data_IF_247590449396
#
_entry.id   IF_247590449396
#
_cell.length_a   1.000
_cell.length_b   1.000
_cell.length_c   1.000
_cell.angle_alpha   90.00
_cell.angle_beta   90.00
_cell.angle_gamma   90.00
#
_symmetry.space_group_name_H-M   'P 1'
#
loop_
_entity.id
_entity.type
_entity.pdbx_description
1 polymer ?
#
# COMPACT_ATOMS: atom_id res chain seq x y z
N UNK A 1 1.37 12.32 26.91
CA UNK A 1 0.65 14.34 26.67
C UNK A 1 -0.42 14.19 25.18
N UNK A 2 0.14 14.01 23.99
CA UNK A 2 -0.86 14.16 23.08
C UNK A 2 -2.13 13.10 22.88
N UNK A 3 -1.71 11.96 23.02
CA UNK A 3 -2.65 11.17 23.24
C UNK A 3 -3.83 11.17 24.75
N UNK A 4 -3.61 11.43 25.51
CA UNK A 4 -4.35 12.18 26.90
C UNK A 4 -5.30 13.18 26.13
N UNK A 5 -4.87 14.28 25.26
CA UNK A 5 -5.44 15.32 25.31
C UNK A 5 -6.61 15.27 24.05
N UNK A 6 -6.14 14.03 23.43
CA UNK A 6 -7.09 13.60 22.32
C UNK A 6 -7.55 12.23 22.63
N UNK A 7 -7.99 12.43 23.51
CA UNK A 7 -9.11 11.24 24.52
C UNK A 7 -10.27 11.28 24.50
N UNK A 8 -11.30 11.28 23.72
CA UNK A 8 -12.58 10.97 24.09
C UNK A 8 -13.09 10.35 25.18
N UNK A 9 -13.14 10.49 26.58
CA UNK A 9 -13.84 9.91 27.67
C UNK A 9 -15.45 10.32 27.85
N UNK A 10 -15.95 9.06 27.86
CA UNK A 10 -17.55 9.08 28.68
C UNK A 10 -18.47 9.94 29.13
N UNK A 11 -17.27 10.34 30.14
CA UNK A 11 -17.50 11.12 31.31
C UNK A 11 -17.74 13.05 30.88
N UNK A 12 -16.79 13.04 30.05
CA UNK A 12 -16.72 14.41 29.22
C UNK A 12 -18.03 14.97 29.54
N UNK A 13 -17.74 16.25 30.27
CA UNK A 13 -19.05 17.51 29.79
C UNK A 13 -18.85 17.67 28.31
N UNK A 14 -20.10 18.51 28.04
CA UNK A 14 -20.35 18.49 26.09
C UNK A 14 -19.17 19.77 26.14
N UNK A 15 -18.90 20.48 26.89
CA UNK A 15 -18.05 21.72 26.55
C UNK A 15 -16.40 20.69 26.67
N UNK A 16 -16.18 20.17 27.32
CA UNK A 16 -15.52 19.32 27.30
C UNK A 16 -15.19 18.58 26.18
N UNK A 17 -15.91 17.79 25.51
CA UNK A 17 -15.65 16.82 24.34
C UNK A 17 -15.72 17.93 23.03
N UNK A 18 -15.88 19.08 23.11
CA UNK A 18 -15.84 19.97 22.28
C UNK A 18 -14.79 20.61 22.01
N UNK A 19 -14.18 20.76 23.29
CA UNK A 19 -12.93 21.34 23.39
C UNK A 19 -11.56 20.38 22.98
N UNK A 20 -11.40 18.62 23.25
CA UNK A 20 -11.38 17.52 23.05
C UNK A 20 -11.46 17.67 21.33
N UNK A 21 -12.40 17.96 20.29
CA UNK A 21 -12.66 17.89 19.38
C UNK A 21 -11.63 18.52 18.46
N UNK A 22 -11.79 19.71 19.35
CA UNK A 22 -11.35 21.72 18.14
C UNK A 22 -9.80 21.03 18.42
N UNK A 23 -9.38 20.43 19.59
CA UNK A 23 -7.70 19.96 19.99
C UNK A 23 -7.44 19.33 18.71
N UNK A 24 -7.92 18.33 18.61
CA UNK A 24 -8.03 17.28 17.40
C UNK A 24 -7.75 17.79 16.19
N UNK A 25 -8.37 18.60 15.76
CA UNK A 25 -9.01 19.33 14.22
C UNK A 25 -7.82 19.97 14.03
N UNK A 26 -7.36 20.78 14.57
CA UNK A 26 -6.55 22.05 15.00
C UNK A 26 -5.03 21.50 14.76
N UNK A 27 -4.99 20.27 15.62
CA UNK A 27 -3.77 19.62 15.65
C UNK A 27 -3.41 18.93 14.52
N UNK A 28 -4.54 18.18 13.92
CA UNK A 28 -4.27 17.56 12.52
C UNK A 28 -4.17 18.51 11.47
N UNK A 29 -4.66 19.69 11.50
CA UNK A 29 -4.08 20.66 10.14
C UNK A 29 -3.11 21.51 10.17
N UNK A 30 -2.29 21.08 11.81
CA UNK A 30 -0.66 21.45 11.67
C UNK A 30 -0.13 20.37 11.53
N UNK A 31 -0.48 19.34 11.74
CA UNK A 31 0.73 18.47 11.52
C UNK A 31 1.04 18.26 9.69
N UNK A 32 0.01 18.39 9.16
CA UNK A 32 0.31 18.59 8.17
C UNK A 32 0.97 20.09 7.23
N UNK A 33 0.31 21.23 7.85
CA UNK A 33 1.44 22.06 7.69
C UNK A 33 2.44 23.17 7.98
N UNK A 34 3.07 21.95 9.28
CA UNK A 34 4.53 22.31 9.92
C UNK A 34 5.30 21.35 9.97
N UNK A 35 4.80 20.00 9.81
CA UNK A 35 5.63 18.72 9.28
C UNK A 35 5.85 18.52 8.22
N UNK A 36 7.27 18.56 7.24
CA UNK A 36 8.00 18.25 6.38
C UNK A 36 8.10 16.24 6.10
N UNK A 37 7.14 15.70 5.19
CA UNK A 37 6.57 14.57 5.09
C UNK A 37 7.46 13.69 4.74
N UNK A 38 8.93 14.09 4.24
CA UNK A 38 9.82 13.76 3.70
C UNK A 38 10.93 13.40 4.40
N UNK A 39 10.93 14.09 5.70
CA UNK A 39 11.58 13.78 6.99
C UNK A 39 11.04 13.32 8.58
N UNK A 40 9.79 13.91 8.69
CA UNK A 40 8.95 13.62 9.81
C UNK A 40 7.66 12.51 9.61
N UNK A 41 7.94 11.57 8.36
CA UNK A 41 7.09 10.64 8.15
C UNK A 41 6.56 9.66 9.53
N UNK A 42 7.64 9.11 10.87
CA UNK A 42 7.40 8.50 11.66
C UNK A 42 6.48 9.26 12.78
N UNK A 43 6.99 10.55 13.00
CA UNK A 43 5.87 11.44 13.33
C UNK A 43 4.88 11.73 13.18
N UNK A 44 4.72 12.09 11.81
CA UNK A 44 3.15 12.29 11.01
C UNK A 44 2.35 10.85 11.27
N UNK A 45 3.05 10.12 11.10
CA UNK A 45 2.19 8.48 10.82
C UNK A 45 1.31 8.13 13.22
N UNK A 46 2.55 8.64 13.60
CA UNK A 46 2.28 8.13 14.59
C UNK A 46 0.79 9.68 15.30
N UNK A 47 1.01 10.66 15.02
CA UNK A 47 0.13 11.77 14.72
C UNK A 47 -1.37 11.45 14.15
N UNK A 48 -1.16 10.53 13.35
CA UNK A 48 -2.56 10.51 12.65
C UNK A 48 -3.22 9.02 12.98
N UNK A 49 -2.58 7.91 13.86
CA UNK A 49 -2.83 6.77 14.04
C UNK A 49 -3.78 7.20 15.71
N UNK A 50 -3.23 8.89 16.31
CA UNK A 50 -3.71 8.47 17.35
C UNK A 50 -5.27 10.01 16.53
N UNK A 51 -4.51 10.80 16.07
CA UNK A 51 -5.74 12.03 15.57
C UNK A 51 -6.68 11.48 14.75
N UNK A 52 -6.41 10.91 13.92
CA UNK A 52 -7.71 10.11 13.06
C UNK A 52 -8.27 8.90 13.63
N UNK A 53 -9.30 9.07 13.87
CA UNK A 53 -9.99 7.44 14.74
C UNK A 53 -11.76 7.54 13.95
N UNK A 54 -12.08 8.59 13.81
CA UNK A 54 -14.10 8.90 13.35
C UNK A 54 -13.65 8.85 11.98
N UNK A 55 -15.03 8.53 10.70
CA UNK A 55 -15.04 9.02 9.44
C UNK A 55 -14.76 10.22 9.27
N UNK A 56 -15.27 10.96 10.23
CA UNK A 56 -14.81 12.47 10.35
C UNK A 56 -13.37 13.09 10.09
N UNK A 57 -12.98 12.38 11.02
CA UNK A 57 -11.36 12.45 11.31
C UNK A 57 -10.72 12.51 10.01
N UNK A 58 -11.08 10.84 9.21
CA UNK A 58 -10.56 10.80 7.69
C UNK A 58 -10.93 12.06 7.10
N UNK A 59 -12.65 12.15 6.98
CA UNK A 59 -12.93 13.54 5.81
C UNK A 59 -12.03 14.71 6.24
N UNK A 60 -11.65 14.94 7.38
CA UNK A 60 -10.88 15.97 7.21
C UNK A 60 -9.53 15.82 7.26
N UNK A 61 -9.04 14.87 6.91
CA UNK A 61 -7.82 14.51 6.26
C UNK A 61 -7.80 14.38 5.01
N UNK A 62 -8.82 14.02 4.42
CA UNK A 62 -9.20 14.13 2.81
C UNK A 62 -8.48 15.71 2.49
N UNK A 63 -10.08 16.42 2.65
CA UNK A 63 -9.66 17.75 2.36
C UNK A 63 -9.14 18.60 2.31
N UNK A 64 -7.44 17.79 3.40
CA UNK A 64 -5.97 18.84 3.79
C UNK A 64 -5.09 18.14 3.02
N UNK A 65 -5.09 17.40 1.85
CA UNK A 65 -4.54 16.80 1.23
C UNK A 65 -3.63 15.53 1.66
N UNK A 66 -4.20 15.13 2.78
CA UNK A 66 -3.12 13.99 3.58
C UNK A 66 -2.52 12.84 2.86
N UNK A 67 -3.49 12.41 1.56
CA UNK A 67 -2.91 11.39 0.09
C UNK A 67 -1.91 12.10 -0.11
N UNK A 68 -1.47 13.18 -0.42
CA UNK A 68 -0.01 13.79 -0.74
C UNK A 68 0.76 13.98 0.18
N UNK A 69 0.28 14.28 1.22
CA UNK A 69 1.60 14.19 2.11
C UNK A 69 1.95 12.91 2.93
N UNK A 70 1.14 11.85 2.56
CA UNK A 70 1.45 10.15 2.88
C UNK A 70 2.12 9.78 1.53
N UNK A 71 1.79 10.80 0.25
CA UNK A 71 2.42 9.89 -0.90
C UNK A 71 3.94 10.51 -0.70
N UNK A 72 4.16 11.50 -0.20
CA UNK A 72 5.86 12.06 -0.29
C UNK A 72 6.48 11.31 1.00
N UNK A 73 5.74 11.28 2.11
CA UNK A 73 6.28 9.64 2.78
C UNK A 73 6.69 8.42 2.32
N UNK A 74 5.80 8.01 1.98
CA UNK A 74 5.78 6.69 1.18
C UNK A 74 6.93 6.69 -0.01
N UNK A 75 7.45 7.47 -1.02
CA UNK A 75 8.03 8.04 -1.95
C UNK A 75 9.53 7.89 -1.68
N UNK A 76 10.01 8.83 -0.15
CA UNK A 76 10.79 8.76 0.40
C UNK A 76 11.58 7.22 1.21
N UNK A 77 10.20 6.45 1.85
CA UNK A 77 10.74 5.26 2.86
C UNK A 77 10.85 4.48 1.52
N UNK A 78 9.98 4.25 0.25
CA UNK A 78 10.24 3.26 -0.48
C UNK A 78 11.34 3.31 -1.39
N UNK A 79 12.28 4.41 -1.65
CA UNK A 79 13.59 4.77 -1.93
C UNK A 79 14.68 4.55 -1.11
N UNK A 80 14.42 4.54 0.05
CA UNK A 80 15.27 4.15 1.26
C UNK A 80 15.33 2.42 1.52
N UNK A 81 13.91 1.93 0.92
CA UNK A 81 13.92 0.23 1.25
C UNK A 81 14.53 -0.27 0.02
N UNK A 82 14.70 0.42 -0.79
CA UNK A 82 15.59 -0.06 -2.24
C UNK A 82 17.04 0.01 -1.79
N UNK A 83 17.64 1.29 -1.49
CA UNK A 83 18.44 1.65 -0.87
C UNK A 83 19.64 1.31 0.51
N UNK A 84 19.59 -0.03 0.95
CA UNK A 84 20.80 -0.57 0.93
C UNK A 84 20.00 -0.80 3.22
N UNK A 85 18.93 0.11 3.23
CA UNK A 85 18.28 0.18 4.59
C UNK A 85 17.10 -0.87 5.08
N UNK A 86 16.89 -1.51 4.34
CA UNK A 86 15.49 -2.22 4.57
C UNK A 86 15.20 -2.69 5.59
N UNK A 87 15.65 -3.20 6.57
CA UNK A 87 15.04 -3.46 7.87
C UNK A 87 14.26 -3.22 8.15
N UNK A 88 15.04 -1.63 8.56
CA UNK A 88 13.67 -0.59 9.28
C UNK A 88 12.94 0.12 8.80
N UNK A 89 12.46 -0.08 6.99
CA UNK A 89 12.18 0.26 6.59
C UNK A 89 10.88 -0.44 6.17
N UNK A 90 10.38 -1.49 6.31
CA UNK A 90 9.51 -2.46 6.05
C UNK A 90 8.52 -2.14 7.23
N UNK A 91 8.86 -1.92 8.79
CA UNK A 91 7.69 -0.99 9.05
C UNK A 91 7.10 0.34 8.63
N UNK A 92 7.76 0.90 8.53
CA UNK A 92 7.68 2.54 8.33
C UNK A 92 6.91 2.30 6.81
N UNK A 93 7.19 1.32 5.69
CA UNK A 93 6.24 1.12 4.80
C UNK A 93 4.60 1.01 4.90
N UNK A 94 4.45 -0.04 5.54
CA UNK A 94 3.55 -1.02 6.45
C UNK A 94 2.28 0.26 7.11
N UNK A 95 3.05 1.44 7.60
CA UNK A 95 2.41 1.96 8.58
C UNK A 95 1.87 3.33 7.51
N UNK A 96 2.58 3.56 6.42
CA UNK A 96 2.18 4.58 5.66
C UNK A 96 0.99 3.98 4.56
N UNK A 97 1.23 2.59 4.11
CA UNK A 97 0.41 2.15 3.43
C UNK A 97 -1.36 2.42 3.74
N UNK A 98 -1.32 1.76 5.55
CA UNK A 98 -2.04 1.25 5.83
C UNK A 98 -2.66 2.81 6.44
N UNK A 99 -1.80 3.60 6.39
CA UNK A 99 -3.09 4.80 6.59
C UNK A 99 -3.37 5.48 5.03
N UNK A 100 -2.95 5.39 3.70
CA UNK A 100 -3.32 5.66 2.39
C UNK A 100 -4.44 4.28 2.77
N UNK A 101 -4.31 3.09 2.55
CA UNK A 101 -5.50 2.89 2.56
C UNK A 101 -6.75 3.30 3.29
N UNK A 102 -6.59 3.53 4.32
CA UNK A 102 -7.76 4.17 4.98
C UNK A 102 -8.43 5.04 4.92
N UNK A 103 -7.65 6.53 3.91
CA UNK A 103 -7.89 7.56 3.54
C UNK A 103 -8.76 6.91 2.31
N UNK A 104 -8.24 6.09 1.42
CA UNK A 104 -8.79 5.58 0.09
C UNK A 104 -10.16 4.45 0.80
N UNK A 105 -10.05 3.64 1.66
CA UNK A 105 -11.77 3.34 1.98
C UNK A 105 -12.49 4.59 2.69
N UNK A 106 -12.34 5.86 3.28
CA UNK A 106 -12.95 6.53 3.43
C UNK A 106 -13.55 7.45 2.30
N UNK A 107 -12.53 7.84 1.14
CA UNK A 107 -12.76 8.16 0.46
C UNK A 107 -13.64 7.51 -0.59
N UNK A 108 -13.85 6.48 -0.66
CA UNK A 108 -14.91 5.10 -1.63
C UNK A 108 -16.27 5.64 -0.86
N UNK A 109 -16.33 5.86 0.87
CA UNK A 109 -16.97 5.86 1.86
C UNK A 109 -18.13 7.32 1.37
N UNK A 110 -17.12 8.13 1.15
CA UNK A 110 -17.62 9.21 0.91
C UNK A 110 -17.50 9.97 -1.08
N UNK A 111 -17.86 8.79 -1.70
CA UNK A 111 -17.26 9.34 -3.36
C UNK A 111 -18.44 10.14 -3.75
N UNK A 112 -20.11 9.98 -3.14
CA UNK A 112 -20.93 10.50 -3.69
C UNK A 112 -20.94 12.49 -3.29
N UNK A 113 -20.29 12.67 -2.71
CA UNK A 113 -19.43 14.49 -2.55
C UNK A 113 -18.77 14.75 -3.11
N UNK A 114 -19.15 15.92 -3.99
CA UNK A 114 -18.35 16.29 -4.94
C UNK A 114 -16.66 16.60 -4.66
N UNK A 115 -16.59 16.93 -3.22
CA UNK A 115 -15.48 17.66 -3.00
C UNK A 115 -14.22 16.52 -2.45
N UNK A 116 -15.06 15.26 -2.77
CA UNK A 116 -14.33 14.10 -2.37
C UNK A 116 -13.64 13.48 -3.81
N UNK A 117 -14.42 13.73 -4.96
CA UNK A 117 -13.92 13.17 -5.95
C UNK A 117 -12.77 14.36 -6.57
N UNK A 118 -13.10 16.22 -6.23
CA UNK A 118 -12.06 16.78 -6.21
C UNK A 118 -10.77 16.15 -5.89
N UNK A 119 -10.59 16.12 -4.40
CA UNK A 119 -9.72 15.67 -3.69
C UNK A 119 -8.78 14.50 -4.24
N UNK A 120 -9.08 13.89 -5.07
CA UNK A 120 -9.06 12.16 -5.58
C UNK A 120 -8.23 12.53 -6.40
N UNK A 121 -9.43 13.63 -7.99
CA UNK A 121 -8.29 14.27 -9.11
C UNK A 121 -7.17 14.91 -8.78
N UNK A 122 -7.28 15.15 -7.82
CA UNK A 122 -6.31 16.21 -7.29
C UNK A 122 -4.71 15.69 -6.39
N UNK A 123 -4.97 14.68 -6.24
CA UNK A 123 -3.97 13.94 -6.09
C UNK A 123 -2.92 13.10 -7.25
N UNK A 124 -2.12 14.23 -7.49
CA UNK A 124 -0.96 13.96 -8.21
C UNK A 124 0.10 12.38 -8.26
N UNK A 125 0.10 12.54 -7.34
CA UNK A 125 1.39 11.36 -6.92
C UNK A 125 0.71 9.99 -7.11
N UNK A 126 -0.89 9.39 -7.42
CA UNK A 126 -1.59 8.31 -7.89
C UNK A 126 -0.49 7.71 -8.98
N UNK A 127 -0.24 8.04 -9.67
CA UNK A 127 0.35 7.42 -11.09
C UNK A 127 1.57 6.69 -10.13
N UNK A 128 2.40 7.39 -9.84
CA UNK A 128 3.52 7.21 -9.45
C UNK A 128 3.92 6.31 -7.84
N UNK A 129 2.68 6.24 -7.28
CA UNK A 129 2.20 5.38 -5.76
C UNK A 129 2.18 4.28 -6.50
N UNK A 130 0.86 3.86 -7.60
CA UNK A 130 0.57 2.73 -7.53
C UNK A 130 1.84 1.61 -8.65
N UNK A 131 2.74 2.61 -9.53
CA UNK A 131 3.39 2.21 -10.22
C UNK A 131 4.80 1.41 -9.34
N UNK A 132 5.24 2.19 -7.79
CA UNK A 132 6.15 1.74 -7.12
C UNK A 132 5.33 0.67 -6.07
N UNK A 133 4.08 0.21 -6.01
CA UNK A 133 3.19 -0.37 -5.45
C UNK A 133 3.40 -1.54 -6.27
N UNK A 134 3.26 -1.88 -7.21
CA UNK A 134 3.60 -2.62 -7.87
C UNK A 134 4.52 -3.76 -8.20
N UNK A 135 6.19 -2.58 -8.17
CA UNK A 135 7.26 -2.91 -7.77
C UNK A 135 7.56 -3.85 -6.25
N UNK A 136 6.81 -3.22 -5.37
CA UNK A 136 6.79 -3.79 -4.18
C UNK A 136 6.11 -6.04 -4.24
N UNK A 137 5.24 -6.13 -5.41
CA UNK A 137 4.81 -7.31 -5.92
C UNK A 137 5.74 -8.43 -6.55
N UNK A 138 6.52 -8.68 -5.83
CA UNK A 138 7.90 -9.78 -6.08
C UNK A 138 8.13 -10.28 -5.21
N UNK A 139 8.93 -11.82 -5.14
CA UNK A 139 9.61 -12.86 -4.03
C UNK A 139 10.60 -11.85 -3.30
N UNK A 140 11.38 -11.07 -3.04
CA UNK A 140 11.89 -10.51 -2.02
C UNK A 140 11.59 -9.51 -1.24
N UNK A 141 10.48 -8.78 -1.72
CA UNK A 141 9.34 -8.26 -0.54
C UNK A 141 8.44 -9.49 0.60
N UNK A 142 8.50 -9.20 1.80
CA UNK A 142 8.04 -10.00 2.86
C UNK A 142 6.23 -9.53 2.38
N UNK A 143 5.75 -10.71 2.66
CA UNK A 143 4.28 -11.06 2.43
C UNK A 143 3.25 -10.08 2.82
N UNK A 144 3.61 -9.39 4.53
CA UNK A 144 3.04 -8.43 4.90
C UNK A 144 2.77 -7.34 3.81
N UNK A 145 4.22 -6.53 3.87
CA UNK A 145 4.16 -5.61 2.99
C UNK A 145 3.36 -5.85 1.58
N UNK A 146 3.74 -7.07 0.68
CA UNK A 146 2.66 -7.38 -0.38
C UNK A 146 1.50 -6.73 -0.32
N UNK A 147 1.52 -7.90 0.74
CA UNK A 147 -0.29 -8.09 1.20
C UNK A 147 -0.78 -6.05 1.21
N UNK A 148 -0.43 -5.41 1.89
CA UNK A 148 -1.28 -4.12 2.47
C UNK A 148 -0.39 -3.11 1.06
N UNK A 149 0.30 -3.40 -0.03
CA UNK A 149 0.44 -2.85 -1.19
C UNK A 149 -0.54 -3.30 -1.56
N UNK A 150 -0.75 -4.71 -2.45
CA UNK A 150 -1.91 -5.32 -3.25
C UNK A 150 -3.26 -4.63 -2.43
N UNK A 151 -3.33 -4.29 -1.28
CA UNK A 151 -4.89 -3.61 -0.59
C UNK A 151 -5.04 -2.26 -1.19
N UNK A 152 -3.53 -1.64 -1.09
CA UNK A 152 -4.06 -0.28 -1.69
C UNK A 152 -4.18 -0.08 -2.94
N UNK A 153 -3.43 -1.06 -3.74
CA UNK A 153 -3.88 -1.03 -5.18
C UNK A 153 -5.25 -1.47 -5.72
N UNK A 154 -6.02 -2.16 -5.15
CA UNK A 154 -7.08 -2.67 -5.12
C UNK A 154 -8.27 -2.00 -4.94
N UNK A 155 -8.03 -0.95 -3.69
CA UNK A 155 -8.87 0.31 -2.82
C UNK A 155 -8.54 1.78 -3.92
N UNK A 156 -7.44 1.73 -4.89
CA UNK A 156 -7.00 2.64 -5.82
C UNK A 156 -7.71 2.20 -7.01
N UNK A 157 -8.14 1.26 -7.52
CA UNK A 157 -8.88 0.69 -8.67
C UNK A 157 -10.43 1.16 -8.54
N UNK A 158 -10.89 0.82 -7.05
CA UNK A 158 -12.32 1.01 -6.65
C UNK A 158 -12.77 3.06 -6.59
N UNK A 159 -11.73 3.60 -5.80
CA UNK A 159 -11.72 4.96 -6.30
C UNK A 159 -11.27 5.42 -6.93
N UNK A 160 -10.26 5.32 -7.71
CA UNK A 160 -9.63 6.28 -8.89
C UNK A 160 -10.68 5.77 -10.55
N UNK A 161 -11.17 4.60 -10.25
CA UNK A 161 -11.33 3.79 -11.54
C UNK A 161 -11.13 3.48 -13.06
N UNK A 162 -11.25 4.35 -13.54
CA UNK A 162 -11.12 4.37 -15.12
C UNK A 162 -9.44 4.62 -15.11
N UNK A 163 -9.00 5.96 -14.87
CA UNK A 163 -7.59 6.26 -15.26
C UNK A 163 -6.61 5.58 -14.22
N UNK A 164 -6.74 4.79 -12.88
CA UNK A 164 -5.93 3.96 -12.95
C UNK A 164 -5.39 2.89 -13.61
N UNK A 165 -7.18 1.94 -13.57
CA UNK A 165 -7.50 1.04 -14.20
C UNK A 165 -6.25 1.03 -15.69
N UNK A 166 -6.50 1.73 -16.62
CA UNK A 166 -5.67 2.08 -18.09
C UNK A 166 -4.11 1.95 -17.59
N UNK A 167 -3.55 2.71 -16.34
CA UNK A 167 -2.45 2.87 -16.47
C UNK A 167 -2.19 1.24 -15.74
N UNK A 168 -2.65 0.52 -14.87
CA UNK A 168 -1.93 -0.66 -14.24
C UNK A 168 -2.12 -1.74 -15.61
N UNK A 169 -3.35 -1.38 -16.15
CA UNK A 169 -3.55 -2.44 -17.03
C UNK A 169 -2.07 -2.18 -18.39
N UNK A 170 -2.03 -1.13 -18.97
CA UNK A 170 -0.74 -1.00 -19.61
C UNK A 170 0.57 -1.09 -19.01
N UNK A 171 0.70 -0.76 -17.85
CA UNK A 171 2.26 -1.19 -16.95
C UNK A 171 2.22 -3.25 -16.97
N UNK A 172 1.38 -3.61 -16.31
CA UNK A 172 1.07 -5.33 -15.88
C UNK A 172 0.94 -5.44 -17.89
N UNK A 173 0.48 -5.60 -18.26
CA UNK A 173 0.61 -5.74 -19.82
C UNK A 173 1.93 -5.82 -20.77
N UNK A 174 2.28 -4.87 -20.17
CA UNK A 174 4.15 -4.50 -20.67
C UNK A 174 4.72 -5.76 -19.85
N UNK A 175 5.19 -5.68 -18.47
CA UNK A 175 5.84 -6.28 -17.66
C UNK A 175 5.63 -7.81 -18.04
N UNK A 176 4.67 -8.42 -18.07
CA UNK A 176 4.70 -9.90 -18.98
C UNK A 176 4.93 -9.74 -19.83
N UNK A 177 4.18 -9.13 -20.90
CA UNK A 177 5.06 -9.23 -22.31
C UNK A 177 6.46 -9.21 -22.40
N UNK A 178 7.26 -8.37 -21.60
CA UNK A 178 9.32 -8.78 -21.52
C UNK A 178 9.07 -9.75 -20.67
N UNK A 179 8.55 -10.10 -19.60
CA UNK A 179 8.85 -11.52 -18.98
C UNK A 179 8.45 -12.46 -19.83
N UNK A 180 7.33 -12.54 -20.97
CA UNK A 180 7.00 -14.04 -21.75
C UNK A 180 8.26 -13.48 -23.11
N UNK A 181 8.86 -12.90 -23.21
CA UNK A 181 9.86 -12.95 -24.38
C UNK A 181 11.92 -12.86 -23.79
N UNK A 182 11.57 -12.92 -22.74
CA UNK A 182 12.72 -12.69 -21.70
C UNK A 182 13.47 -14.58 -21.51
N UNK A 183 13.99 -14.45 -21.75
CA UNK A 183 15.36 -15.95 -21.64
C UNK A 183 16.06 -15.92 -20.61
N UNK A 184 15.83 -15.20 -19.86
CA UNK A 184 16.64 -14.90 -18.68
C UNK A 184 16.60 -16.08 -17.31
N UNK A 185 17.74 -16.46 -16.75
CA UNK A 185 17.85 -16.95 -15.47
C UNK A 185 16.75 -16.37 -14.49
N UNK A 186 16.00 -17.01 -14.07
CA UNK A 186 14.50 -16.57 -13.70
C UNK A 186 15.42 -16.33 -11.65
N UNK A 187 15.43 -15.88 -11.38
CA UNK A 187 16.03 -15.89 -9.63
C UNK A 187 14.52 -15.38 -9.03
N UNK A 188 14.73 -15.90 -8.22
CA UNK A 188 13.13 -16.08 -7.29
C UNK A 188 14.15 -15.23 -5.59
N UNK A 189 13.36 -14.71 -5.25
CA UNK A 189 13.61 -13.91 -3.65
C UNK A 189 13.26 -15.06 -2.52
N UNK A 190 13.30 -14.67 -1.55
CA UNK A 190 13.81 -15.74 -0.23
C UNK A 190 12.10 -15.34 0.53
N UNK A 191 10.97 -15.06 -0.17
CA UNK A 191 9.70 -15.07 0.32
C UNK A 191 8.79 -16.10 -1.04
N UNK A 192 9.48 -16.22 -1.91
CA UNK A 192 8.60 -17.37 -2.75
C UNK A 192 8.25 -18.33 -2.39
N UNK A 193 7.13 -19.63 -2.31
CA UNK A 193 7.11 -20.75 -2.00
C UNK A 193 7.92 -21.80 -2.57
N UNK A 194 8.40 -22.43 -1.93
CA UNK A 194 9.36 -23.75 -1.68
C UNK A 194 8.98 -24.82 -0.94
N UNK A 195 9.29 -26.05 -1.47
CA UNK A 195 8.68 -26.88 -1.21
C UNK A 195 9.53 -27.72 0.48
N UNK A 196 10.93 -27.14 0.26
CA UNK A 196 12.21 -27.20 1.50
C UNK A 196 11.56 -26.07 2.47
N UNK A 197 11.25 -26.45 3.72
CA UNK A 197 10.93 -25.36 5.13
C UNK A 197 12.22 -25.29 5.03
N UNK A 198 12.85 -24.08 4.32
CA UNK A 198 14.09 -23.51 4.77
C UNK A 198 14.09 -22.52 5.88
N UNK A 199 14.50 -23.11 7.32
CA UNK A 199 14.66 -22.58 8.44
C UNK A 199 16.36 -21.53 7.67
N UNK A 200 15.57 -20.28 7.39
CA UNK A 200 16.67 -18.98 7.20
C UNK A 200 18.24 -19.33 6.40
N UNK A 201 17.57 -20.12 5.00
CA UNK A 201 18.86 -20.18 4.39
C UNK A 201 19.12 -18.90 4.37
N UNK A 202 20.58 -17.87 4.65
CA UNK A 202 20.92 -16.62 4.88
C UNK A 202 21.43 -15.91 3.33
N UNK A 203 20.75 -16.51 2.32
CA UNK A 203 20.17 -15.64 1.43
C UNK A 203 19.54 -14.32 1.45
N UNK A 204 18.78 -13.97 2.71
CA UNK A 204 18.22 -12.97 2.61
C UNK A 204 18.63 -11.49 2.42
N UNK A 205 19.80 -11.44 1.92
CA UNK A 205 20.43 -10.27 1.25
C UNK A 205 20.80 -10.33 0.16
N UNK A 206 20.18 -11.34 -0.88
CA UNK A 206 20.21 -11.10 -1.57
C UNK A 206 19.12 -10.22 -2.90
N UNK A 207 19.31 -8.40 -2.98
CA UNK A 207 18.42 -7.88 -3.04
C UNK A 207 18.04 -7.54 -4.90
N UNK A 208 17.63 -7.89 -5.43
CA UNK A 208 17.13 -7.54 -6.81
C UNK A 208 18.37 -6.20 -7.28
N UNK A 209 18.82 -6.08 -8.40
CA UNK A 209 19.74 -5.07 -8.47
C UNK A 209 18.47 -3.51 -8.55
N UNK A 210 17.13 -3.95 -9.44
CA UNK A 210 16.18 -2.37 -8.87
C UNK A 210 14.67 -3.14 -9.28
N UNK A 211 14.53 -2.06 -8.38
CA UNK A 211 12.68 -2.60 -7.99
C UNK A 211 12.10 -2.84 -8.92
N UNK A 212 11.52 -4.45 -8.89
CA UNK A 212 10.63 -5.17 -10.15
C UNK A 212 9.61 -5.63 -9.86
N UNK A 213 8.37 -5.75 -11.00
CA UNK A 213 7.49 -6.81 -10.45
C UNK A 213 7.78 -7.88 -10.96
N UNK A 214 7.36 -9.15 -10.15
CA UNK A 214 7.22 -10.30 -10.29
C UNK A 214 5.74 -11.64 -10.05
N UNK A 215 5.01 -11.06 -10.10
CA UNK A 215 3.78 -11.76 -10.79
C UNK A 215 3.69 -12.45 -11.42
N UNK A 216 4.47 -13.57 -11.82
CA UNK A 216 4.49 -14.19 -12.95
C UNK A 216 4.93 -15.80 -12.84
N UNK A 217 4.51 -17.05 -13.33
CA UNK A 217 5.04 -18.20 -12.81
C UNK A 217 5.46 -19.07 -13.80
N UNK A 218 6.61 -19.48 -13.82
CA UNK A 218 7.53 -19.96 -15.06
C UNK A 218 7.24 -21.66 -14.49
N UNK A 219 6.83 -22.46 -15.33
CA UNK A 219 7.27 -23.75 -15.26
C UNK A 219 8.91 -24.50 -14.59
N UNK A 220 9.75 -23.53 -15.06
CA UNK A 220 10.83 -24.20 -14.68
C UNK A 220 11.29 -23.54 -12.78
N UNK A 221 9.98 -22.52 -12.31
CA UNK A 221 10.34 -21.92 -10.83
C UNK A 221 9.15 -23.03 -9.86
N UNK A 222 8.38 -24.14 -11.16
CA UNK A 222 7.79 -25.17 -10.13
C UNK A 222 8.77 -26.28 -9.86
N UNK A 223 8.65 -26.51 -8.25
CA UNK A 223 9.67 -27.39 -7.75
C UNK A 223 9.09 -28.88 -8.22
N UNK A 224 7.77 -28.81 -8.24
CA UNK A 224 7.29 -30.20 -8.48
C UNK A 224 5.74 -30.22 -9.45
N UNK A 225 4.87 -31.20 -10.27
CA UNK A 225 3.76 -31.44 -10.84
C UNK A 225 3.15 -31.15 -9.73
N UNK A 226 2.03 -30.20 -10.26
CA UNK A 226 0.67 -30.08 -9.46
C UNK A 226 0.15 -31.31 -8.81
N UNK A 227 -0.01 -31.15 -7.94
CA UNK A 227 -0.67 -32.57 -7.07
C UNK A 227 -0.01 -33.41 -6.80
N UNK A 228 1.46 -33.18 -6.67
CA UNK A 228 2.29 -33.84 -6.10
C UNK A 228 2.48 -33.82 -4.36
N UNK A 229 2.45 -32.27 -4.51
CA UNK A 229 2.23 -31.95 -2.94
C UNK A 229 0.95 -30.77 -2.21
N UNK A 230 0.36 -31.31 -2.02
CA UNK A 230 -0.76 -30.27 -1.56
C UNK A 230 -0.52 -29.15 -0.65
N UNK A 231 0.68 -29.34 0.35
CA UNK A 231 0.79 -27.96 0.70
C UNK A 231 1.85 -26.51 -0.09
N UNK A 232 2.72 -27.55 -0.97
CA UNK A 232 3.17 -26.90 -1.68
C UNK A 232 2.38 -25.63 -3.05
N UNK A 233 1.21 -26.54 -3.34
CA UNK A 233 0.03 -26.18 -4.86
C UNK A 233 -0.61 -25.01 -3.50
N UNK A 234 -1.21 -25.11 -2.50
CA UNK A 234 -2.00 -24.04 -1.38
C UNK A 234 -0.72 -23.10 -1.37
N UNK A 235 0.73 -23.08 -1.10
CA UNK A 235 1.26 -22.09 -1.09
C UNK A 235 1.82 -21.59 -2.29
N UNK A 236 1.86 -21.85 -3.35
CA UNK A 236 1.47 -20.64 -4.56
C UNK A 236 0.05 -20.43 -4.91
N UNK A 237 -0.61 -20.94 -4.64
CA UNK A 237 -2.00 -20.74 -4.94
C UNK A 237 -2.24 -19.43 -3.73
N UNK A 238 -2.08 -19.23 -2.41
CA UNK A 238 -2.25 -18.34 -1.64
C UNK A 238 -0.43 -17.12 -2.05
N UNK A 239 0.65 -17.81 -2.73
CA UNK A 239 0.60 -16.45 -3.24
C UNK A 239 0.49 -15.46 -4.21
N UNK A 240 0.13 -15.80 -5.25
CA UNK A 240 -0.65 -15.25 -6.59
C UNK A 240 -2.07 -14.98 -6.05
N UNK A 241 -2.92 -15.45 -5.24
CA UNK A 241 -4.43 -15.79 -5.42
C UNK A 241 -4.72 -14.22 -5.10
N UNK A 242 -4.27 -13.52 -4.03
CA UNK A 242 -4.02 -11.71 -4.00
C UNK A 242 -4.13 -10.93 -5.04
N UNK A 243 -3.18 -11.50 -6.07
CA UNK A 243 -2.77 -10.44 -7.21
C UNK A 243 -4.02 -11.15 -8.52
N UNK A 244 -4.24 -11.99 -8.40
CA UNK A 244 -5.37 -12.15 -9.78
C UNK A 244 -6.88 -11.64 -9.05
N UNK A 245 -6.97 -11.69 -8.01
CA UNK A 245 -8.12 -10.94 -7.49
C UNK A 245 -8.30 -9.64 -7.59
N UNK A 246 -7.12 -8.35 -7.87
CA UNK A 246 -6.65 -7.36 -8.26
C UNK A 246 -7.23 -7.51 -9.74
N UNK A 247 -6.50 -8.17 -10.64
CA UNK A 247 -6.72 -8.62 -11.87
C UNK A 247 -8.55 -8.59 -12.37
N UNK A 248 -8.99 -9.63 -12.00
CA UNK A 248 -10.29 -9.30 -11.57
C UNK A 248 -11.55 -8.67 -10.95
N UNK A 249 -11.24 -7.57 -10.23
CA UNK A 249 -11.37 -6.46 -9.81
C UNK A 249 -11.16 -5.28 -11.31
N UNK A 250 -9.86 -5.06 -11.83
CA UNK A 250 -9.62 -4.08 -12.76
C UNK A 250 -10.52 -4.36 -14.17
N UNK A 251 -10.59 -5.93 -14.36
CA UNK A 251 -12.33 -6.05 -15.22
C UNK A 251 -12.84 -5.87 -15.08
N UNK A 252 -13.58 -6.07 -13.94
CA UNK A 252 -14.54 -5.91 -13.63
C UNK A 252 -15.11 -4.02 -14.01
N UNK A 253 -13.85 -3.78 -13.09
CA UNK A 253 -14.13 -1.95 -13.52
C UNK A 253 -13.80 -1.27 -15.05
N UNK A 254 -13.71 -2.24 -16.11
CA UNK A 254 -13.35 -2.20 -17.53
C UNK A 254 -14.72 -2.41 -18.38
N UNK A 255 -15.66 -3.10 -17.85
CA UNK A 255 -16.93 -3.55 -18.64
C UNK A 255 -18.07 -2.77 -18.07
N UNK A 256 -17.41 -2.08 -16.87
CA UNK A 256 -19.23 -0.90 -16.41
C UNK A 256 -18.93 0.63 -17.38
N UNK A 257 -17.99 0.36 -18.05
CA UNK A 257 -17.52 2.02 -19.05
C UNK A 257 -18.29 1.40 -20.40
#
# INVERSE_FOLDING_TARGET
MMKMMAERKREHTPEEAAAVENFRKSTLVMSIQSLDPRVMWQTLCLMFKILVVTPDDYMTLLYQNGLSVLSQSFAIIYTMFHEATACHMNSDLIDVLQLIHSLLIAAKDGERKAEIRTMISQWKERNDVAKKLLTLLNSFVPNNLRSIALDVLQKMVLVIQKDITQLLTSTLFNAHTVFQNSNAAMCVGPFFPTRSYQGLSNKANVRPSRPQFQMYLHSGQVEVSKGTVEDYDKSLLNYYEPYHRLIDRMCHQSQDS
#
